data_IF_657912940490
#
_entry.id   IF_657912940490
#
_cell.length_a   1.000
_cell.length_b   1.000
_cell.length_c   1.000
_cell.angle_alpha   90.00
_cell.angle_beta   90.00
_cell.angle_gamma   90.00
#
_symmetry.space_group_name_H-M   'P 1'
#
loop_
_entity.id
_entity.type
_entity.pdbx_description
1 polymer ?
#
# COMPACT_ATOMS: atom_id res chain seq x y z
N UNK A 1 5.39 27.05 3.71
CA UNK A 1 4.43 27.24 3.05
C UNK A 1 3.04 26.54 3.38
N UNK A 2 2.21 27.15 3.43
CA UNK A 2 0.09 26.67 3.69
C UNK A 2 0.20 25.31 2.94
N UNK A 3 0.24 24.33 3.55
CA UNK A 3 -0.60 23.24 3.00
C UNK A 3 -1.67 22.83 3.45
N UNK A 4 -2.42 22.60 1.75
CA UNK A 4 -3.87 22.41 1.54
C UNK A 4 -3.90 20.99 1.72
N UNK A 5 -5.01 20.37 2.22
CA UNK A 5 -5.54 18.99 2.46
C UNK A 5 -7.02 19.01 1.97
N UNK A 6 -7.37 18.15 1.42
CA UNK A 6 -8.55 17.76 0.28
C UNK A 6 -9.10 16.21 1.17
N UNK A 7 -10.25 16.25 0.53
CA UNK A 7 -11.03 14.86 0.56
C UNK A 7 -11.63 14.62 -0.65
N UNK A 8 -11.75 13.38 -1.13
CA UNK A 8 -12.57 13.21 -2.58
C UNK A 8 -13.41 11.88 -2.23
N UNK A 9 -14.44 11.98 -2.36
CA UNK A 9 -14.83 10.70 -2.67
C UNK A 9 -15.56 10.45 -4.25
N UNK A 10 -15.26 8.69 -4.61
CA UNK A 10 -14.99 8.46 -6.42
C UNK A 10 -16.04 7.30 -6.17
N UNK A 11 -16.96 6.97 -7.03
CA UNK A 11 -17.35 5.74 -7.08
C UNK A 11 -16.62 4.56 -7.18
N UNK A 12 -16.64 3.68 -6.08
CA UNK A 12 -16.05 2.14 -6.12
C UNK A 12 -16.67 1.42 -7.20
N UNK A 13 -15.72 0.66 -7.98
CA UNK A 13 -16.02 -0.89 -8.60
C UNK A 13 -17.09 -1.54 -7.84
N UNK A 14 -17.43 -1.39 -7.01
CA UNK A 14 -18.16 -2.55 -6.27
C UNK A 14 -19.52 -1.27 -5.87
N UNK A 15 -20.89 -2.00 -6.05
CA UNK A 15 -21.67 -1.47 -6.26
C UNK A 15 -22.63 -0.77 -5.07
N UNK A 16 -22.54 0.58 -5.23
CA UNK A 16 -23.32 1.30 -3.80
C UNK A 16 -22.05 1.69 -2.95
N UNK A 17 -20.79 1.44 -3.51
CA UNK A 17 -19.44 1.85 -2.20
C UNK A 17 -18.88 2.66 -3.08
N UNK A 18 -18.67 3.71 -2.25
CA UNK A 18 -17.33 5.16 -2.37
C UNK A 18 -15.81 4.52 -2.20
N UNK A 19 -14.90 5.16 -2.63
CA UNK A 19 -13.56 5.40 -2.19
C UNK A 19 -13.32 6.61 -2.08
N UNK A 20 -12.38 6.59 -0.69
CA UNK A 20 -12.03 7.82 -0.16
C UNK A 20 -10.50 8.39 -0.86
N UNK A 21 -10.30 9.58 -1.82
CA UNK A 21 -8.79 9.67 -2.09
C UNK A 21 -8.83 10.68 -1.23
N UNK A 22 -7.47 10.90 -0.65
CA UNK A 22 -6.88 12.25 0.14
C UNK A 22 -5.53 12.94 -0.65
N UNK A 23 -5.80 14.15 -0.57
CA UNK A 23 -4.85 15.31 -1.22
C UNK A 23 -4.02 15.80 -0.43
N UNK A 24 -3.02 16.32 -0.46
CA UNK A 24 -2.13 17.03 0.18
C UNK A 24 -1.30 17.59 -0.85
N UNK A 25 -1.08 19.04 -0.86
CA UNK A 25 -0.09 20.32 -2.07
C UNK A 25 0.22 21.12 -1.29
N UNK A 26 0.94 22.10 -1.33
CA UNK A 26 1.53 23.29 -1.45
C UNK A 26 0.75 23.95 -2.56
N UNK A 27 0.75 25.20 -2.53
CA UNK A 27 0.51 26.06 -3.86
C UNK A 27 1.52 26.14 -5.16
N UNK A 28 2.56 25.58 -4.15
CA UNK A 28 4.20 25.77 -5.24
C UNK A 28 4.17 24.12 -5.90
N UNK A 29 3.18 23.47 -5.51
CA UNK A 29 2.97 21.96 -6.26
C UNK A 29 3.31 21.87 -7.51
N UNK A 30 4.35 20.86 -8.28
CA UNK A 30 4.77 21.24 -9.43
C UNK A 30 5.12 19.67 -10.52
N UNK A 31 5.41 19.45 -11.61
CA UNK A 31 5.30 18.23 -11.60
C UNK A 31 4.06 16.90 -12.08
N UNK A 32 4.18 15.51 -12.29
CA UNK A 32 3.58 14.93 -12.22
C UNK A 32 3.00 14.75 -10.77
N UNK A 33 1.59 13.92 -10.17
CA UNK A 33 1.19 14.08 -9.30
C UNK A 33 1.14 12.51 -8.68
N UNK A 34 1.71 12.10 -7.62
CA UNK A 34 2.27 10.84 -6.88
C UNK A 34 0.66 10.67 -5.83
N UNK A 35 0.33 9.27 -6.55
CA UNK A 35 -0.30 8.60 -6.04
C UNK A 35 -0.07 7.21 -5.43
N UNK A 36 0.21 7.21 -3.83
CA UNK A 36 0.31 5.61 -3.36
C UNK A 36 -1.16 5.20 -2.96
N UNK A 37 -0.58 4.04 -3.21
CA UNK A 37 -1.28 2.60 -2.75
C UNK A 37 -1.00 1.78 -1.56
N UNK A 38 -2.07 1.60 -0.79
CA UNK A 38 -1.70 1.19 -0.03
C UNK A 38 -1.02 -0.86 0.08
N UNK A 39 -0.97 -1.16 1.21
CA UNK A 39 -0.68 -2.77 1.20
C UNK A 39 -2.14 -3.64 1.86
N UNK A 40 -1.99 -4.80 2.31
CA UNK A 40 -3.42 -5.12 2.62
C UNK A 40 -3.22 -5.07 4.31
N UNK A 41 -4.39 -4.83 4.81
CA UNK A 41 -4.92 -5.03 6.60
C UNK A 41 -4.86 -3.38 6.17
N UNK A 42 -4.39 -2.25 6.64
CA UNK A 42 -4.30 -0.77 6.27
C UNK A 42 -4.45 -0.23 5.61
N UNK A 43 -5.80 0.83 5.67
CA UNK A 43 -5.64 2.45 4.92
C UNK A 43 -4.43 2.68 4.66
N UNK A 44 -5.04 3.61 3.16
CA UNK A 44 -3.84 4.85 2.94
C UNK A 44 -3.46 5.80 4.00
N UNK A 45 -4.52 6.56 4.03
CA UNK A 45 -4.22 7.75 5.17
C UNK A 45 -3.35 7.26 6.20
N UNK A 46 -3.69 6.42 7.08
CA UNK A 46 -3.43 5.66 8.22
C UNK A 46 -1.30 5.41 8.05
N UNK A 47 -1.55 4.79 6.69
CA UNK A 47 -0.27 4.47 6.56
C UNK A 47 1.00 5.60 5.90
N UNK A 48 0.45 6.48 4.90
CA UNK A 48 1.13 7.25 4.25
C UNK A 48 0.90 8.55 5.17
N UNK A 49 -0.30 8.85 5.24
CA UNK A 49 -0.15 10.33 6.31
C UNK A 49 -0.78 10.10 8.13
N UNK A 50 -0.27 9.30 8.54
CA UNK A 50 0.50 9.37 9.88
C UNK A 50 1.41 10.30 10.08
N UNK A 51 1.07 10.65 10.97
CA UNK A 51 1.91 12.11 11.60
C UNK A 51 3.14 11.63 12.95
N UNK A 52 4.24 11.18 12.55
CA UNK A 52 5.36 11.68 13.86
C UNK A 52 5.67 12.17 14.06
N UNK A 53 6.27 12.88 15.08
CA UNK A 53 6.43 14.18 15.74
C UNK A 53 5.80 15.54 14.66
N UNK A 54 4.94 15.02 14.72
CA UNK A 54 3.76 16.19 13.86
C UNK A 54 4.14 16.18 12.05
N UNK A 55 4.66 15.67 11.86
CA UNK A 55 4.52 15.27 10.32
C UNK A 55 4.21 13.52 9.86
N UNK A 56 3.63 13.43 8.67
CA UNK A 56 3.48 12.41 7.76
C UNK A 56 4.64 12.31 6.57
N UNK A 57 4.20 11.43 5.95
CA UNK A 57 5.49 11.35 4.62
C UNK A 57 4.63 11.60 3.47
N UNK A 58 3.34 12.00 3.35
CA UNK A 58 2.62 12.97 2.55
C UNK A 58 3.09 14.56 2.72
N UNK A 59 3.00 14.87 3.97
CA UNK A 59 3.63 16.10 4.46
C UNK A 59 4.96 16.62 3.87
N UNK A 60 5.81 15.42 4.15
CA UNK A 60 7.40 15.57 3.51
C UNK A 60 7.20 15.86 1.99
N UNK A 61 6.49 14.73 1.60
CA UNK A 61 6.32 14.95 0.02
C UNK A 61 5.92 16.35 -0.32
N UNK A 62 4.33 17.19 0.16
CA UNK A 62 4.16 18.35 -0.12
C UNK A 62 5.52 18.96 0.14
N UNK A 63 6.16 19.19 0.51
CA UNK A 63 7.33 20.09 1.41
C UNK A 63 8.08 20.24 0.24
N UNK A 64 8.33 18.96 -0.26
CA UNK A 64 9.23 18.93 -1.61
C UNK A 64 8.95 19.51 -3.07
N UNK A 65 8.06 19.79 -2.66
CA UNK A 65 6.98 20.35 -4.21
C UNK A 65 6.25 19.54 -4.54
N UNK A 66 5.87 18.29 -4.17
CA UNK A 66 4.92 17.24 -5.13
C UNK A 66 3.47 17.39 -4.67
N UNK A 67 2.61 17.14 -5.86
CA UNK A 67 1.30 17.05 -5.54
C UNK A 67 0.98 15.49 -4.78
N UNK A 68 0.49 15.05 -3.68
CA UNK A 68 0.49 14.08 -3.26
C UNK A 68 -0.79 13.59 -3.03
N UNK A 69 -1.10 12.15 -3.44
CA UNK A 69 -2.30 11.80 -3.19
C UNK A 69 -2.77 10.18 -2.47
N UNK A 70 -3.31 9.83 -1.53
CA UNK A 70 -3.66 8.74 -1.42
C UNK A 70 -4.61 8.20 -1.01
N UNK A 71 -4.81 6.90 -1.41
CA UNK A 71 -6.19 6.06 -1.95
C UNK A 71 -6.27 4.84 -0.58
N UNK A 72 -7.48 5.47 -0.17
CA UNK A 72 -8.30 4.04 0.65
C UNK A 72 -9.34 3.33 -0.41
N UNK A 73 -8.50 1.69 -0.74
CA UNK A 73 -9.22 1.00 -1.62
C UNK A 73 -10.52 0.92 -0.90
N UNK A 74 -11.44 0.18 -1.76
CA UNK A 74 -12.64 -0.22 -1.34
C UNK A 74 -12.86 -1.18 -0.33
N UNK A 75 -13.05 -1.16 1.19
CA UNK A 75 -13.16 -2.27 2.35
C UNK A 75 -12.00 -1.82 3.00
N UNK A 76 -11.31 -0.33 2.96
CA UNK A 76 -10.23 -0.03 4.25
C UNK A 76 -10.17 1.07 4.22
N UNK A 77 -9.78 1.49 5.49
CA UNK A 77 -9.45 3.04 5.91
C UNK A 77 -10.80 3.82 6.07
N UNK A 78 -10.93 4.93 5.37
CA UNK A 78 -12.60 5.64 5.11
C UNK A 78 -13.39 5.48 4.06
N UNK A 79 -12.57 4.59 2.98
CA UNK A 79 -13.73 4.15 2.01
C UNK A 79 -15.12 3.31 2.37
N UNK A 80 -15.95 3.28 1.92
CA UNK A 80 -17.08 2.56 2.15
C UNK A 80 -16.91 0.98 2.63
N UNK A 81 -17.75 -0.09 2.84
CA UNK A 81 -17.40 -1.19 3.40
C UNK A 81 -18.33 -2.21 2.31
N UNK A 82 -18.01 -2.76 1.93
CA UNK A 82 -19.13 -3.99 1.04
C UNK A 82 -20.29 -4.48 1.66
N UNK A 83 -21.43 -4.63 2.08
CA UNK A 83 -22.38 -5.04 2.30
C UNK A 83 -22.36 -6.73 3.19
N UNK A 84 -21.33 -7.31 2.43
CA UNK A 84 -20.93 -8.73 3.05
C UNK A 84 -20.19 -8.92 4.19
N UNK A 85 -19.32 -7.38 4.33
CA UNK A 85 -18.32 -7.07 5.58
C UNK A 85 -19.17 -6.82 6.50
N UNK A 86 -20.36 -6.56 6.74
CA UNK A 86 -21.41 -6.23 7.98
C UNK A 86 -21.82 -7.71 8.75
N UNK A 87 -21.37 -8.59 7.87
CA UNK A 87 -22.33 -10.24 8.14
C UNK A 87 -21.52 -11.00 8.11
N UNK A 88 -21.47 -12.44 9.32
CA UNK A 88 -20.32 -13.25 9.29
C UNK A 88 -19.13 -13.29 8.66
N UNK A 89 -18.49 -13.57 8.91
CA UNK A 89 -17.45 -13.57 7.38
C UNK A 89 -17.16 -14.38 6.86
N UNK A 90 -17.69 -15.91 7.16
CA UNK A 90 -17.65 -17.07 6.84
C UNK A 90 -18.71 -17.32 5.68
N UNK A 91 -19.78 -16.40 5.84
CA UNK A 91 -21.07 -16.70 5.07
C UNK A 91 -20.51 -15.77 3.10
N UNK A 92 -19.50 -15.04 3.51
CA UNK A 92 -19.40 -14.84 1.79
C UNK A 92 -17.90 -15.19 1.24
N UNK A 93 -17.78 -14.70 0.30
CA UNK A 93 -16.37 -15.17 -0.67
C UNK A 93 -15.81 -14.41 0.03
N UNK A 94 -13.80 -14.31 -0.35
CA UNK A 94 -12.74 -12.88 -0.29
C UNK A 94 -13.55 -11.81 -0.59
N UNK A 95 -13.35 -10.45 -0.20
CA UNK A 95 -13.60 -9.67 -0.71
C UNK A 95 -12.65 -8.80 -1.32
N UNK A 96 -12.19 -7.93 -2.15
CA UNK A 96 -11.51 -6.53 -2.50
C UNK A 96 -10.51 -7.67 -3.01
N UNK A 97 -10.36 -8.73 -4.33
CA UNK A 97 -9.31 -8.36 -4.79
C UNK A 97 -8.40 -8.13 -5.64
N UNK A 98 -7.37 -8.16 -5.84
CA UNK A 98 -6.56 -7.46 -6.74
C UNK A 98 -6.74 -6.80 -8.23
N UNK A 99 -7.90 -7.77 -8.69
CA UNK A 99 -8.50 -7.22 -9.92
C UNK A 99 -9.56 -5.95 -9.37
N UNK A 100 -10.27 -6.28 -8.43
CA UNK A 100 -10.96 -4.86 -7.66
C UNK A 100 -10.50 -3.75 -7.83
N UNK A 101 -9.20 -3.98 -6.71
CA UNK A 101 -8.20 -2.58 -6.47
C UNK A 101 -7.67 -1.92 -7.66
N UNK A 102 -7.36 -2.93 -9.22
CA UNK A 102 -7.13 -2.42 -9.81
C UNK A 102 -7.85 -1.05 -10.58
N UNK A 103 -9.07 -1.12 -10.43
CA UNK A 103 -10.20 -0.35 -11.26
C UNK A 103 -10.19 0.57 -9.84
N UNK A 104 -10.35 0.13 -8.99
CA UNK A 104 -10.14 1.94 -7.87
C UNK A 104 -9.18 2.71 -7.97
N UNK A 105 -7.45 1.87 -8.40
CA UNK A 105 -6.95 2.96 -8.71
C UNK A 105 -6.96 3.34 -10.47
N UNK A 106 -7.67 2.70 -11.46
CA UNK A 106 -7.73 3.34 -12.47
C UNK A 106 -8.64 4.79 -11.69
N UNK A 107 -9.80 4.42 -11.34
CA UNK A 107 -10.75 5.36 -11.44
C UNK A 107 -10.03 6.98 -10.21
N UNK A 108 -9.16 6.62 -9.60
CA UNK A 108 -8.19 7.55 -8.59
C UNK A 108 -7.29 8.17 -9.95
N UNK A 109 -7.19 7.34 -10.67
CA UNK A 109 -5.97 7.68 -11.95
C UNK A 109 -6.49 8.61 -12.56
N UNK A 110 -7.55 8.11 -13.51
CA UNK A 110 -8.99 9.19 -14.27
C UNK A 110 -9.17 10.81 -13.36
N UNK A 111 -9.43 10.21 -12.17
CA UNK A 111 -9.81 11.51 -11.10
C UNK A 111 -8.65 12.43 -10.90
N UNK A 112 -7.42 12.14 -10.75
CA UNK A 112 -6.40 12.96 -10.72
C UNK A 112 -6.07 13.31 -11.84
N UNK A 113 -5.89 12.62 -12.71
CA UNK A 113 -5.19 13.60 -14.24
C UNK A 113 -6.51 14.63 -14.53
N UNK A 114 -7.29 14.42 -14.70
CA UNK A 114 -7.93 15.13 -14.22
C UNK A 114 -8.49 16.91 -13.60
N UNK A 115 -8.11 16.77 -12.52
CA UNK A 115 -7.67 17.43 -11.84
C UNK A 115 -6.64 18.73 -12.02
N UNK A 116 -5.43 17.66 -11.97
CA UNK A 116 -4.42 18.43 -12.31
C UNK A 116 -3.79 18.41 -13.69
N UNK A 117 -4.54 18.29 -15.05
CA UNK A 117 -4.76 18.17 -16.18
C UNK A 117 -3.22 17.87 -16.43
N UNK A 118 -3.28 16.44 -16.47
CA UNK A 118 -1.95 15.75 -16.57
C UNK A 118 -2.61 14.48 -17.23
N UNK A 119 -1.76 13.34 -18.02
CA UNK A 119 -2.25 12.32 -18.52
C UNK A 119 -1.59 11.35 -18.00
N UNK A 120 -0.41 11.32 -17.17
CA UNK A 120 -0.20 10.39 -16.24
C UNK A 120 -0.05 10.88 -14.65
N UNK A 121 0.18 9.68 -13.61
CA UNK A 121 0.80 9.95 -12.16
C UNK A 121 2.03 9.14 -12.02
N UNK A 122 2.72 9.68 -11.14
CA UNK A 122 3.81 8.53 -10.62
C UNK A 122 3.34 7.51 -8.97
N UNK A 123 3.35 6.77 -9.88
CA UNK A 123 2.65 5.47 -8.94
C UNK A 123 3.72 5.06 -7.80
N UNK A 124 3.08 4.94 -6.68
CA UNK A 124 3.37 4.35 -5.60
C UNK A 124 2.62 3.41 -4.63
N UNK A 125 3.33 1.97 -5.07
CA UNK A 125 2.64 1.12 -4.57
C UNK A 125 3.25 0.50 -2.92
N UNK A 126 3.08 0.04 -2.13
CA UNK A 126 3.25 -0.40 -1.10
C UNK A 126 2.76 -2.02 -0.68
N UNK A 127 3.81 -2.91 -0.54
CA UNK A 127 2.93 -4.37 0.06
C UNK A 127 2.70 -4.76 -1.24
N UNK A 128 0.95 -5.39 -0.78
CA UNK A 128 0.20 -6.02 -1.93
C UNK A 128 -0.43 -4.56 -2.56
N UNK A 129 0.04 -3.28 -2.65
CA UNK A 129 -0.01 -2.26 -3.41
C UNK A 129 1.12 -2.27 -4.16
N UNK A 130 1.93 -3.03 -4.42
CA UNK A 130 2.73 -3.00 -5.60
C UNK A 130 2.42 -4.35 -6.58
N UNK A 131 1.74 -4.84 -6.36
CA UNK A 131 1.35 -5.62 -7.19
C UNK A 131 0.28 -4.98 -7.95
N UNK A 132 -0.92 -4.70 -7.47
CA UNK A 132 -1.91 -3.91 -7.70
C UNK A 132 -1.26 -2.65 -8.60
N UNK A 133 -0.41 -2.37 -8.95
CA UNK A 133 0.51 -0.60 -9.17
C UNK A 133 1.27 -1.60 -10.39
N UNK A 134 1.71 -2.67 -10.21
CA UNK A 134 2.57 -3.22 -11.21
C UNK A 134 1.87 -4.09 -12.33
N UNK A 135 0.47 -4.41 -11.92
CA UNK A 135 -0.46 -4.65 -12.62
C UNK A 135 -0.74 -3.25 -13.88
N UNK A 136 -1.29 -2.29 -12.80
CA UNK A 136 -1.68 -1.21 -13.54
C UNK A 136 -0.70 -0.53 -14.70
N UNK A 137 0.62 -0.69 -14.18
CA UNK A 137 1.62 -0.20 -15.09
C UNK A 137 1.97 -0.92 -15.76
N UNK A 138 1.49 -2.07 -15.87
CA UNK A 138 2.09 -3.38 -17.17
C UNK A 138 0.59 -3.35 -18.17
N UNK A 139 -0.57 -3.34 -17.44
CA UNK A 139 -2.00 -3.07 -18.41
C UNK A 139 -2.46 -1.71 -19.21
N UNK A 140 -1.97 -0.53 -18.16
CA UNK A 140 -2.00 0.87 -18.92
C UNK A 140 -0.68 1.66 -18.90
N UNK A 141 0.22 1.74 -19.65
CA UNK A 141 1.95 1.88 -19.54
C UNK A 141 1.16 3.02 -19.81
N UNK A 142 0.29 4.07 -20.15
CA UNK A 142 0.35 4.83 -20.62
C UNK A 142 0.08 6.46 -19.62
N UNK A 143 -0.50 5.46 -18.50
CA UNK A 143 -0.99 6.39 -17.36
C UNK A 143 -0.12 6.22 -16.32
N UNK A 144 1.08 5.84 -16.15
CA UNK A 144 1.93 5.65 -15.31
C UNK A 144 3.43 6.29 -15.64
N UNK A 145 3.77 7.57 -15.33
CA UNK A 145 4.98 8.16 -15.32
C UNK A 145 5.99 7.06 -15.12
N UNK A 146 6.46 7.36 -13.82
CA UNK A 146 7.06 6.21 -12.85
C UNK A 146 6.63 5.41 -11.58
N UNK A 147 7.01 4.04 -12.22
CA UNK A 147 6.88 3.78 -10.61
C UNK A 147 7.50 2.99 -9.48
N UNK A 148 6.99 3.33 -8.40
CA UNK A 148 7.74 2.81 -6.77
C UNK A 148 6.77 1.61 -6.45
N UNK A 149 7.74 0.79 -6.46
CA UNK A 149 7.41 -0.68 -5.51
C UNK A 149 8.06 -0.62 -4.45
N UNK A 150 7.47 -0.05 -2.93
CA UNK A 150 8.01 -0.13 -2.06
C UNK A 150 7.84 -1.75 -1.58
N UNK A 151 8.51 -2.47 -0.71
CA UNK A 151 8.39 -4.16 -0.52
C UNK A 151 7.60 -4.80 -1.35
N UNK A 152 8.23 -4.80 -3.00
CA UNK A 152 7.56 -5.74 -3.58
C UNK A 152 7.35 -6.93 -3.20
N UNK A 153 5.64 -7.07 -3.65
CA UNK A 153 5.49 -8.41 -3.52
C UNK A 153 5.59 -9.19 -4.46
N UNK A 154 5.93 -10.59 -4.59
CA UNK A 154 5.85 -11.63 -5.49
C UNK A 154 5.98 -13.04 -4.68
N UNK A 155 5.27 -13.86 -5.92
CA UNK A 155 4.67 -14.85 -4.96
C UNK A 155 5.02 -16.09 -6.51
N UNK A 156 6.19 -17.07 -5.98
CA UNK A 156 6.15 -18.28 -6.64
C UNK A 156 5.40 -19.31 -6.38
N UNK A 157 5.57 -20.32 -7.10
CA UNK A 157 4.91 -21.54 -7.07
C UNK A 157 5.51 -22.43 -6.04
N UNK A 158 4.37 -22.54 -4.92
CA UNK A 158 4.89 -23.49 -3.86
C UNK A 158 4.57 -24.97 -4.43
N UNK A 159 5.12 -25.91 -4.38
CA UNK A 159 4.72 -27.09 -4.62
C UNK A 159 3.82 -28.11 -3.38
N UNK A 160 4.28 -27.38 -2.37
CA UNK A 160 3.36 -28.23 -1.11
C UNK A 160 2.44 -27.32 -0.76
N UNK A 161 1.84 -26.14 -1.35
CA UNK A 161 1.29 -25.63 -0.67
C UNK A 161 -0.06 -25.79 -0.72
N UNK A 162 -0.40 -25.74 0.60
CA UNK A 162 -2.24 -26.18 0.54
C UNK A 162 -2.88 -25.26 0.98
N UNK A 163 -4.01 -24.30 0.30
CA UNK A 163 -4.77 -23.62 0.43
C UNK A 163 -5.55 -23.52 1.71
N UNK A 164 -6.29 -22.66 2.34
CA UNK A 164 -7.23 -23.10 3.72
C UNK A 164 -8.43 -23.38 2.40
N UNK A 165 -9.02 -24.20 2.91
CA UNK A 165 -10.52 -25.21 2.44
C UNK A 165 -11.59 -24.15 2.14
N UNK A 166 -11.53 -22.98 3.11
CA UNK A 166 -12.34 -21.61 3.03
C UNK A 166 -11.84 -20.34 3.49
N UNK A 167 -11.24 -19.32 2.96
CA UNK A 167 -10.90 -18.14 2.65
C UNK A 167 -12.46 -17.18 2.95
N UNK A 168 -12.83 -16.73 4.72
CA UNK A 168 -13.54 -16.03 4.97
C UNK A 168 -13.26 -14.12 3.67
N UNK A 169 -14.63 -13.86 4.13
CA UNK A 169 -14.66 -12.39 3.00
C UNK A 169 -13.66 -11.52 3.66
N UNK A 170 -13.65 -11.30 5.24
CA UNK A 170 -12.48 -10.48 5.54
C UNK A 170 -12.04 -11.21 7.23
N UNK A 171 -10.90 -10.49 7.58
CA UNK A 171 -10.41 -11.11 9.01
C UNK A 171 -10.32 -9.83 9.76
N UNK A 172 -10.08 -10.06 11.07
CA UNK A 172 -10.11 -9.28 12.49
C UNK A 172 -8.85 -9.14 13.01
N UNK A 173 -7.99 -7.72 13.04
CA UNK A 173 -7.06 -7.63 13.68
C UNK A 173 -6.98 -6.61 14.32
N UNK A 174 -6.46 -7.18 15.47
CA UNK A 174 -6.21 -6.08 16.92
C UNK A 174 -5.31 -5.75 17.19
N UNK A 175 -5.33 -4.59 17.89
CA UNK A 175 -3.93 -3.88 17.89
C UNK A 175 -2.59 -4.63 18.23
N UNK A 176 -3.05 -5.08 19.32
CA UNK A 176 -1.70 -6.09 20.00
C UNK A 176 -1.35 -6.93 18.65
N UNK A 177 -2.44 -7.74 17.47
CA UNK A 177 -2.08 -8.39 16.81
C UNK A 177 -1.40 -7.79 15.35
N UNK A 178 -1.69 -6.45 15.82
CA UNK A 178 -0.61 -5.34 14.56
C UNK A 178 0.83 -5.10 14.65
N UNK A 179 0.82 -5.08 16.31
CA UNK A 179 2.57 -4.74 16.94
C UNK A 179 2.84 -6.03 16.68
N UNK A 180 2.16 -7.19 17.33
CA UNK A 180 3.21 -8.58 17.14
C UNK A 180 3.58 -8.99 15.52
N UNK A 181 2.81 -8.86 14.41
CA UNK A 181 3.10 -8.63 13.38
C UNK A 181 3.90 -7.81 13.55
N UNK A 182 4.47 -6.74 13.20
CA UNK A 182 5.19 -5.83 12.94
C UNK A 182 6.72 -6.41 13.91
N UNK A 183 6.71 -6.25 14.99
CA UNK A 183 7.67 -6.82 15.82
C UNK A 183 8.21 -8.18 15.46
N UNK A 184 7.46 -9.06 14.42
CA UNK A 184 8.01 -10.35 14.08
C UNK A 184 9.40 -10.76 13.46
N UNK A 185 10.43 -11.62 14.15
CA UNK A 185 11.50 -11.59 13.84
C UNK A 185 13.07 -11.03 13.95
N UNK A 186 11.92 -10.27 15.30
CA UNK A 186 12.83 -9.08 15.82
C UNK A 186 12.76 -9.43 17.48
N UNK A 187 13.95 -9.48 18.49
CA UNK A 187 13.69 -9.72 19.82
C UNK A 187 13.34 -8.11 20.56
N UNK A 188 12.68 -8.19 21.32
CA UNK A 188 12.24 -6.35 21.92
C UNK A 188 13.06 -5.34 22.15
N UNK A 189 14.26 -5.93 21.95
CA UNK A 189 15.42 -4.52 22.58
C UNK A 189 15.99 -4.48 20.93
N UNK A 190 15.90 -4.85 20.04
CA UNK A 190 16.27 -4.91 18.70
C UNK A 190 14.99 -4.04 18.06
N UNK A 191 13.47 -4.62 18.43
CA UNK A 191 12.45 -3.80 18.12
C UNK A 191 12.66 -1.95 18.20
N UNK A 192 12.61 -1.91 19.41
CA UNK A 192 12.93 -0.59 19.88
C UNK A 192 14.48 0.23 19.28
N UNK A 193 15.19 -0.70 18.74
CA UNK A 193 16.16 0.25 17.70
C UNK A 193 15.78 0.90 16.78
N UNK A 194 14.64 0.29 15.79
CA UNK A 194 13.70 0.17 14.80
C UNK A 194 12.59 1.26 14.74
N UNK A 195 11.83 1.02 15.16
CA UNK A 195 11.01 1.99 16.32
C UNK A 195 10.74 2.16 17.39
N UNK A 196 9.98 3.49 18.09
CA UNK A 196 9.69 3.82 19.21
C UNK A 196 8.38 3.27 19.83
N UNK A 197 8.49 2.72 21.08
CA UNK A 197 7.32 1.96 21.11
C UNK A 197 6.00 2.55 21.18
N UNK A 198 6.15 3.91 21.94
CA UNK A 198 4.99 4.63 21.92
C UNK A 198 4.34 4.61 20.07
N UNK A 199 5.31 5.00 19.33
CA UNK A 199 4.57 5.36 18.14
C UNK A 199 4.24 4.15 17.65
N UNK A 200 5.03 2.71 17.76
CA UNK A 200 4.88 1.59 17.32
C UNK A 200 2.97 1.19 18.07
N UNK A 201 2.68 1.30 19.32
CA UNK A 201 1.87 1.22 19.81
C UNK A 201 0.37 2.06 19.62
N UNK A 202 0.82 3.68 19.16
CA UNK A 202 -0.02 4.52 19.32
C UNK A 202 -0.79 3.93 17.56
N UNK A 203 0.32 4.21 16.46
CA UNK A 203 -0.16 3.33 15.39
C UNK A 203 -0.81 2.55 14.96
N UNK A 204 -0.42 1.14 16.00
CA UNK A 204 -1.59 0.02 15.90
C UNK A 204 -2.98 0.12 16.51
N UNK A 205 -2.57 1.25 17.71
CA UNK A 205 -4.33 1.86 18.02
C UNK A 205 -5.33 2.64 17.38
N UNK A 206 -4.42 3.40 16.54
CA UNK A 206 -5.15 4.27 15.45
C UNK A 206 -5.97 3.61 14.24
N UNK A 207 -5.00 2.28 13.60
CA UNK A 207 -5.42 1.56 12.87
C UNK A 207 -6.64 0.62 12.98
N UNK A 208 -6.61 0.82 13.98
CA UNK A 208 -8.13 -0.18 14.40
C UNK A 208 -9.23 0.91 14.52
N UNK A 209 -8.98 1.72 15.18
CA UNK A 209 -9.88 2.68 15.18
C UNK A 209 -10.68 3.14 13.74
N UNK A 210 -9.65 2.89 13.05
CA UNK A 210 -10.14 3.31 11.41
C UNK A 210 -11.90 2.25 11.29
N UNK A 211 -12.07 0.93 11.61
CA UNK A 211 -12.85 0.63 11.51
C UNK A 211 -14.33 1.22 11.84
N UNK A 212 -15.78 1.33 10.96
CA UNK A 212 -16.78 1.98 11.22
C UNK A 212 -17.15 1.56 12.46
N UNK A 213 -16.97 0.24 12.67
CA UNK A 213 -17.40 -0.51 14.04
C UNK A 213 -17.17 -0.48 15.33
N UNK A 214 -15.74 -0.16 15.05
CA UNK A 214 -14.96 0.02 16.21
C UNK A 214 -15.61 0.54 17.64
N UNK A 215 -15.79 -0.29 18.56
CA UNK A 215 -16.10 0.09 20.30
C UNK A 215 -14.97 -0.54 20.77
N UNK A 216 -14.13 -0.07 21.96
CA UNK A 216 -13.04 -0.37 22.22
C UNK A 216 -13.22 -1.46 23.13
N UNK A 217 -15.06 -1.79 24.01
CA UNK A 217 -15.57 -2.42 24.85
C UNK A 217 -16.15 -3.71 24.07
N UNK A 218 -16.43 -3.99 22.77
CA UNK A 218 -17.23 -4.98 21.79
C UNK A 218 -16.08 -5.35 20.58
N UNK A 219 -16.08 -4.02 19.85
CA UNK A 219 -15.60 -4.58 18.34
C UNK A 219 -13.92 -3.70 18.28
N UNK A 220 -13.00 -4.22 19.33
CA UNK A 220 -11.79 -3.83 19.05
C UNK A 220 -10.75 -4.22 18.33
N UNK A 221 -11.03 -4.14 17.23
CA UNK A 221 -10.29 -4.96 15.84
C UNK A 221 -10.88 -4.05 15.25
N UNK A 222 -9.60 -4.01 13.61
CA UNK A 222 -10.51 -3.73 12.22
C UNK A 222 -10.60 -5.10 12.00
N UNK A 223 -11.58 -4.57 10.62
CA UNK A 223 -11.73 -5.96 9.46
C UNK A 223 -11.15 -5.25 8.26
N UNK A 224 -10.44 -6.48 8.06
CA UNK A 224 -9.74 -6.20 6.32
C UNK A 224 -10.07 -7.52 5.68
N UNK A 225 -10.21 -6.93 4.42
CA UNK A 225 -10.76 -7.78 3.52
C UNK A 225 -9.68 -8.73 3.16
N UNK A 226 -9.93 -9.96 2.79
CA UNK A 226 -8.93 -10.98 2.56
C UNK A 226 -9.08 -11.50 0.67
N UNK A 227 -9.21 -10.97 0.71
CA UNK A 227 -9.27 -10.90 -1.05
C UNK A 227 -7.73 -11.37 -1.80
N UNK A 228 -6.93 -10.37 -0.86
CA UNK A 228 -5.88 -10.51 -1.25
C UNK A 228 -4.70 -11.65 -0.83
N UNK A 229 -5.26 -12.46 0.02
CA UNK A 229 -5.03 -14.09 0.57
C UNK A 229 -5.57 -14.86 -0.44
N UNK A 230 -6.81 -14.90 -1.13
CA UNK A 230 -7.37 -15.66 -2.55
C UNK A 230 -6.57 -15.59 -3.10
N UNK A 231 -5.86 -14.60 -3.57
CA UNK A 231 -4.75 -14.14 -5.03
C UNK A 231 -3.52 -14.68 -4.78
N UNK A 232 -2.96 -14.67 -3.32
CA UNK A 232 -1.38 -15.12 -2.79
C UNK A 232 -1.68 -16.66 -2.99
N UNK A 233 -2.80 -17.42 -2.47
CA UNK A 233 -3.05 -18.68 -2.59
C UNK A 233 -3.43 -18.94 -3.70
N UNK A 234 -4.15 -18.32 -5.07
CA UNK A 234 -4.03 -18.54 -6.40
C UNK A 234 -2.47 -18.80 -7.12
N UNK A 235 -1.96 -17.74 -6.78
CA UNK A 235 -0.40 -17.49 -7.27
C UNK A 235 0.13 -18.86 -6.44
N UNK A 236 0.70 -18.96 -5.46
CA UNK A 236 1.54 -19.97 -4.60
C UNK A 236 0.89 -21.71 -5.25
N UNK A 237 -0.57 -21.81 -5.59
CA UNK A 237 -0.95 -22.98 -6.20
C UNK A 237 -0.38 -23.43 -7.43
N UNK A 238 -0.97 -22.32 -8.54
CA UNK A 238 -0.58 -22.68 -9.86
C UNK A 238 0.17 -22.06 -10.35
N UNK A 239 1.69 -21.56 -9.75
CA UNK A 239 2.45 -20.47 -10.65
C UNK A 239 2.16 -19.09 -11.58
N UNK A 240 0.78 -19.05 -11.62
CA UNK A 240 0.76 -17.72 -12.09
C UNK A 240 0.82 -16.77 -12.01
N UNK A 241 1.67 -15.72 -12.25
CA UNK A 241 2.25 -14.29 -11.82
C UNK A 241 0.93 -13.24 -11.27
N UNK A 242 1.49 -12.74 -10.28
CA UNK A 242 0.34 -12.12 -9.99
C UNK A 242 0.32 -10.83 -10.86
N UNK A 243 1.45 -9.98 -11.33
CA UNK A 243 1.37 -9.37 -12.58
C UNK A 243 2.65 -9.38 -13.24
N UNK A 244 2.78 -9.05 -14.22
CA UNK A 244 3.74 -9.21 -15.56
C UNK A 244 4.69 -7.77 -15.31
N UNK A 245 5.62 -8.11 -14.88
CA UNK A 245 7.01 -7.27 -14.52
C UNK A 245 7.37 -6.85 -15.87
N UNK A 246 7.76 -7.85 -16.95
CA UNK A 246 8.10 -7.77 -18.43
C UNK A 246 7.14 -6.57 -19.26
N UNK A 247 6.09 -6.70 -18.65
CA UNK A 247 5.34 -5.27 -19.23
C UNK A 247 5.48 -3.97 -19.05
N UNK A 248 5.90 -3.92 -17.93
CA UNK A 248 6.27 -2.22 -17.22
C UNK A 248 6.97 -1.55 -18.04
N UNK A 249 6.26 -0.59 -18.63
CA UNK A 249 7.38 0.29 -19.68
C UNK A 249 8.16 1.40 -18.72
N UNK A 250 7.11 1.76 -17.67
CA UNK A 250 7.86 2.97 -16.63
C UNK A 250 8.89 3.03 -16.35
N UNK A 251 10.12 3.91 -16.20
CA UNK A 251 11.16 4.47 -15.07
C UNK A 251 10.78 3.33 -13.57
N UNK A 252 11.29 2.33 -13.39
CA UNK A 252 11.08 1.97 -12.19
C UNK A 252 11.58 1.63 -10.89
N UNK A 253 11.40 2.58 -9.82
CA UNK A 253 12.22 1.55 -8.07
C UNK A 253 11.55 0.76 -7.44
N UNK A 254 12.65 -0.45 -7.29
CA UNK A 254 12.40 -1.01 -6.21
C UNK A 254 12.94 -0.42 -4.63
N UNK A 255 12.48 -0.71 -3.71
CA UNK A 255 13.11 -0.23 -2.28
C UNK A 255 12.30 -0.85 -1.11
N UNK A 256 13.39 -1.48 -0.47
CA UNK A 256 12.64 -2.46 0.41
C UNK A 256 13.80 -2.07 1.71
N UNK A 257 13.59 -3.02 2.92
CA UNK A 257 13.93 -3.04 4.18
C UNK A 257 14.68 -4.13 4.24
N UNK A 258 15.90 -4.54 4.49
CA UNK A 258 17.02 -5.32 4.85
C UNK A 258 16.08 -6.83 5.71
N UNK A 259 15.02 -6.08 6.74
CA UNK A 259 14.92 -6.97 8.04
C UNK A 259 13.08 -6.74 7.48
N UNK A 260 12.94 -6.82 5.93
CA UNK A 260 11.43 -7.15 6.10
C UNK A 260 11.59 -8.27 5.48
N UNK A 261 10.69 -9.50 6.50
CA UNK A 261 10.30 -10.80 6.25
C UNK A 261 9.14 -10.80 5.46
N UNK A 262 8.44 -10.02 5.35
CA UNK A 262 6.98 -10.08 4.21
C UNK A 262 6.87 -9.93 3.27
N UNK A 263 7.91 -8.66 2.41
CA UNK A 263 8.13 -9.06 1.06
C UNK A 263 9.77 -8.62 1.17
N UNK A 264 10.42 -9.49 0.99
CA UNK A 264 11.97 -9.89 1.40
C UNK A 264 12.61 -9.49 0.22
N UNK A 265 13.67 -9.00 0.72
CA UNK A 265 14.85 -8.38 -1.02
C UNK A 265 15.03 -9.21 -1.43
N UNK A 266 14.77 -10.62 -1.23
CA UNK A 266 14.78 -11.56 -2.55
C UNK A 266 13.35 -11.93 -3.83
N UNK A 267 12.64 -11.20 -3.16
CA UNK A 267 11.10 -11.31 -4.09
C UNK A 267 11.43 -9.41 -4.79
N UNK A 268 12.12 -8.84 -4.16
CA UNK A 268 12.02 -7.67 -4.80
C UNK A 268 13.10 -7.53 -5.96
N UNK A 269 14.61 -8.59 -5.94
CA UNK A 269 14.99 -8.93 -6.68
C UNK A 269 14.85 -9.64 -7.97
N UNK A 270 14.04 -10.56 -7.42
CA UNK A 270 12.69 -11.64 -8.48
C UNK A 270 12.30 -10.35 -9.38
N UNK A 271 11.18 -9.64 -8.85
CA UNK A 271 10.98 -8.08 -10.13
C UNK A 271 12.05 -7.77 -10.69
N UNK A 272 12.58 -7.04 -10.06
CA UNK A 272 13.56 -6.24 -10.72
C UNK A 272 14.41 -7.17 -11.49
N UNK A 273 15.29 -8.01 -11.51
CA UNK A 273 15.62 -8.88 -12.81
C UNK A 273 14.56 -9.00 -13.80
N UNK A 274 13.02 -8.70 -13.96
CA UNK A 274 11.97 -8.93 -15.02
C UNK A 274 11.59 -8.17 -15.35
N UNK A 275 12.33 -6.62 -14.89
CA UNK A 275 11.50 -5.36 -15.24
C UNK A 275 12.50 -5.53 -16.96
N UNK A 276 12.07 -6.04 -17.53
CA UNK A 276 12.85 -6.51 -18.82
C UNK A 276 12.57 -5.08 -19.90
N UNK A 277 11.25 -4.58 -19.73
CA UNK A 277 10.86 -3.18 -20.55
C UNK A 277 10.97 -2.14 -19.90
N UNK A 278 11.30 -1.62 -18.57
CA UNK A 278 11.44 -1.13 -18.17
C UNK A 278 12.36 0.59 -18.29
N UNK A 279 11.86 1.44 -18.87
CA UNK A 279 13.10 2.60 -19.58
C UNK A 279 14.39 2.51 -18.64
N UNK A 280 14.24 2.49 -17.02
CA UNK A 280 15.06 2.44 -16.57
C UNK A 280 14.68 1.95 -15.54
N UNK A 281 15.46 1.38 -14.40
CA UNK A 281 14.85 0.32 -13.35
C UNK A 281 16.63 0.63 -12.45
N UNK A 282 15.74 1.06 -11.14
CA UNK A 282 16.61 1.22 -9.95
C UNK A 282 15.93 0.20 -8.69
N UNK A 283 17.34 -0.33 -7.81
CA UNK A 283 16.84 -1.66 -6.73
C UNK A 283 17.74 -0.82 -5.34
N UNK A 284 16.88 -0.25 -4.67
CA UNK A 284 16.98 0.21 -3.17
C UNK A 284 17.04 -0.14 -1.96
N UNK A 285 18.00 -0.79 -1.42
CA UNK A 285 18.45 -1.46 -0.06
C UNK A 285 18.64 -0.53 1.18
N UNK A 286 17.60 -0.71 2.09
CA UNK A 286 17.60 0.52 3.25
C UNK A 286 17.95 -0.65 4.49
N UNK A 287 19.22 -0.82 5.16
CA UNK A 287 19.54 -1.60 6.29
C UNK A 287 19.40 -0.87 7.30
N UNK A 288 18.40 -2.39 8.05
CA UNK A 288 17.36 -1.69 9.26
C UNK A 288 16.06 -1.66 9.34
N UNK A 289 15.73 -1.86 8.13
CA UNK A 289 14.46 -1.19 8.11
C UNK A 289 13.36 -2.61 7.96
N UNK A 290 12.39 -2.84 8.24
CA UNK A 290 11.54 -3.85 8.13
C UNK A 290 10.20 -3.34 7.55
N UNK A 291 9.74 -4.13 7.19
CA UNK A 291 7.92 -4.42 6.39
C UNK A 291 7.57 -2.74 6.40
N UNK A 292 7.25 -2.35 7.75
CA UNK A 292 6.81 -0.94 7.85
C UNK A 292 8.03 0.43 8.53
N UNK A 293 9.00 0.21 7.10
CA UNK A 293 9.65 0.81 6.85
C UNK A 293 9.36 2.58 7.15
N UNK A 294 8.33 2.50 6.51
CA UNK A 294 7.54 4.16 6.34
C UNK A 294 7.40 4.93 7.88
N UNK A 295 7.05 3.95 8.74
CA UNK A 295 6.47 4.19 10.70
C UNK A 295 8.25 4.53 11.50
N UNK A 296 9.41 3.89 10.59
CA UNK A 296 10.39 3.73 11.39
C UNK A 296 11.17 4.85 11.65
N UNK A 297 12.36 4.38 12.53
CA UNK A 297 13.61 5.21 12.59
C UNK A 297 14.47 5.92 11.48
N UNK A 298 14.44 4.65 10.63
CA UNK A 298 15.25 4.97 9.53
C UNK A 298 14.09 5.34 7.87
N UNK A 299 12.77 6.00 8.32
CA UNK A 299 12.11 6.37 7.13
C UNK A 299 12.61 7.41 6.58
N UNK A 300 12.87 8.41 6.64
CA UNK A 300 13.71 9.22 5.89
C UNK A 300 14.51 8.89 4.74
N UNK A 301 15.49 7.54 4.83
CA UNK A 301 16.02 7.36 3.82
C UNK A 301 15.17 6.46 2.86
N UNK A 302 14.08 5.99 3.31
CA UNK A 302 13.04 5.65 2.17
C UNK A 302 12.42 6.71 1.43
N UNK A 303 12.23 7.97 2.25
CA UNK A 303 11.73 8.93 1.78
C UNK A 303 12.37 9.62 0.64
N UNK A 304 13.57 9.84 1.07
CA UNK A 304 14.91 10.18 -0.01
C UNK A 304 14.80 9.65 -0.91
N UNK A 305 14.35 8.26 -0.55
CA UNK A 305 15.01 7.52 -2.06
C UNK A 305 14.13 7.67 -3.08
N UNK A 306 12.71 8.20 -2.65
CA UNK A 306 11.85 7.94 -3.42
C UNK A 306 12.19 9.45 -4.06
N UNK A 307 12.11 10.38 -3.07
CA UNK A 307 12.32 11.66 -3.50
C UNK A 307 13.41 11.73 -4.86
N UNK A 308 14.94 11.18 -4.77
CA UNK A 308 15.61 11.59 -5.52
C UNK A 308 14.90 10.61 -6.74
N UNK A 309 14.60 9.33 -6.85
CA UNK A 309 13.88 8.78 -7.94
C UNK A 309 12.83 9.20 -8.83
N UNK A 310 12.05 10.67 -7.76
CA UNK A 310 10.98 11.01 -8.81
C UNK A 310 11.37 12.98 -9.57
N UNK A 311 12.67 13.19 -9.09
CA UNK A 311 13.50 13.79 -9.36
C UNK A 311 14.19 13.89 -10.32
N UNK A 312 14.46 12.49 -10.90
CA UNK A 312 15.24 12.08 -11.89
C UNK A 312 14.83 11.91 -13.45
#
# INVERSE_FOLDING_TARGET
>A
MALTEFNHDLPSHHEGCQIRLRHKATAEAQGTPVLFVHGATYGATQTFDYAIDGRSWMDEMADQGFDAWCLDLTGYGQSDRPGAMAEPANLNAPLVQTDDAVVDVQRAIEFICAQCAHDAVDLLGYSWGTAICGRVAGQFPERVNRLILYGALWVEKQADFKASSSIPAYRTVTAHGALSRWAHGLDPVEFETVVAPTVAADWCQTMVETDPNYDAAKHAFLRAPTGVRADFAHCAQTGIDWYQPELIQAPTLIVVGDLDIETTPEQGLIVFSRLTQAHSRQFTLIGGGTHSLLLENRRFQLFNAVHQFLNA
#
